data_IF_160394563063
#
_entry.id   IF_160394563063
#
_cell.length_a   1.000
_cell.length_b   1.000
_cell.length_c   1.000
_cell.angle_alpha   90.00
_cell.angle_beta   90.00
_cell.angle_gamma   90.00
#
_symmetry.space_group_name_H-M   'P 1'
#
loop_
_entity.id
_entity.type
_entity.pdbx_description
1 polymer ?
#
# COMPACT_ATOMS: atom_id res chain seq x y z
N UNK A 1 -19.73 -7.09 7.60
CA UNK A 1 -19.88 -5.93 7.55
C UNK A 1 -19.10 -5.48 5.81
N UNK A 2 -20.27 -5.34 5.02
CA UNK A 2 -19.90 -4.98 3.97
C UNK A 2 -19.22 -3.04 3.83
N UNK A 3 -18.85 -2.89 3.07
CA UNK A 3 -18.43 -0.96 2.96
C UNK A 3 -18.49 -0.91 1.42
N UNK A 4 -19.41 -0.43 0.88
CA UNK A 4 -19.76 -0.10 -0.40
C UNK A 4 -19.79 1.46 -0.82
N UNK A 5 -18.82 1.45 -2.00
CA UNK A 5 -18.22 2.82 -2.91
C UNK A 5 -19.26 2.79 -4.19
N UNK A 6 -20.33 3.67 -4.02
CA UNK A 6 -20.87 3.26 -5.51
C UNK A 6 -20.38 5.15 -6.09
N UNK A 7 -19.34 5.00 -7.34
CA UNK A 7 -19.05 6.03 -7.88
C UNK A 7 -19.09 7.47 -7.36
N UNK A 8 -18.58 7.27 -6.35
CA UNK A 8 -18.23 8.40 -5.35
C UNK A 8 -17.32 9.50 -6.04
N UNK A 9 -17.37 10.85 -6.22
CA UNK A 9 -16.98 12.07 -6.94
C UNK A 9 -16.93 12.95 -5.97
N UNK A 10 -15.71 13.61 -6.13
CA UNK A 10 -15.70 14.70 -5.29
C UNK A 10 -14.44 15.91 -5.93
N UNK A 11 -14.65 17.19 -6.29
CA UNK A 11 -14.20 18.16 -6.92
C UNK A 11 -13.70 19.17 -5.93
N UNK A 12 -12.54 19.65 -6.04
CA UNK A 12 -12.32 20.75 -4.98
C UNK A 12 -12.27 22.04 -6.29
N UNK A 13 -12.72 23.71 -6.27
CA UNK A 13 -12.75 24.18 -7.68
C UNK A 13 -13.21 23.34 -8.63
N UNK A 14 -11.88 23.46 -9.68
CA UNK A 14 -11.34 22.71 -11.07
C UNK A 14 -11.27 21.59 -10.67
N UNK A 15 -10.38 21.21 -9.41
CA UNK A 15 -9.51 20.13 -9.60
C UNK A 15 -10.53 18.50 -9.03
N UNK A 16 -10.68 18.05 -9.79
CA UNK A 16 -11.32 16.79 -9.73
C UNK A 16 -10.22 15.39 -8.70
N UNK A 17 -10.40 15.54 -7.17
CA UNK A 17 -9.63 14.96 -6.47
C UNK A 17 -10.63 13.53 -6.88
N UNK A 18 -11.78 13.05 -7.05
CA UNK A 18 -12.27 11.51 -6.69
C UNK A 18 -13.26 11.78 -7.60
N UNK A 19 -12.22 10.42 -9.08
CA UNK A 19 -13.34 10.55 -10.20
C UNK A 19 -14.08 9.04 -10.27
N UNK A 20 -15.35 9.44 -9.64
CA UNK A 20 -16.43 8.32 -9.89
C UNK A 20 -15.92 6.45 -9.25
N UNK A 21 -15.33 6.62 -8.54
CA UNK A 21 -14.85 5.30 -7.61
C UNK A 21 -15.76 4.74 -6.89
N UNK A 22 -15.39 3.50 -7.74
CA UNK A 22 -16.64 2.16 -7.16
C UNK A 22 -15.67 1.54 -6.24
N UNK A 23 -15.91 0.59 -5.44
CA UNK A 23 -14.85 -0.31 -4.37
C UNK A 23 -16.14 -0.89 -3.46
N UNK A 24 -16.14 -1.81 -3.04
CA UNK A 24 -16.26 -3.04 -1.83
C UNK A 24 -15.21 -3.26 -0.92
N UNK A 25 -15.66 -3.45 0.28
CA UNK A 25 -14.83 -3.26 1.06
C UNK A 25 -15.37 -4.70 2.07
N UNK A 26 -14.82 -5.90 2.36
CA UNK A 26 -15.86 -6.85 2.68
C UNK A 26 -15.12 -7.47 3.94
N UNK A 27 -15.77 -8.00 4.99
CA UNK A 27 -15.44 -9.30 6.06
C UNK A 27 -14.40 -8.45 7.16
N UNK A 28 -13.09 -9.13 7.49
CA UNK A 28 -11.95 -8.75 7.87
C UNK A 28 -10.95 -7.97 7.20
N UNK A 29 -10.86 -7.60 6.27
CA UNK A 29 -10.02 -7.46 5.21
C UNK A 29 -9.20 -6.79 5.20
N UNK A 30 -8.16 -6.47 5.24
CA UNK A 30 -7.08 -5.36 4.99
C UNK A 30 -7.12 -4.73 3.54
N UNK A 31 -7.74 -3.88 3.26
CA UNK A 31 -7.39 -3.05 2.17
C UNK A 31 -6.33 -1.70 1.88
N UNK A 32 -5.61 -1.49 1.32
CA UNK A 32 -4.51 -0.61 1.17
C UNK A 32 -4.94 0.33 0.22
N UNK A 33 -5.02 1.50 -0.16
CA UNK A 33 -5.24 2.45 -1.03
C UNK A 33 -3.67 3.27 -1.11
N UNK A 34 -3.19 2.69 -2.37
CA UNK A 34 -2.12 2.95 -2.61
C UNK A 34 -2.10 4.14 -4.30
N UNK A 35 -1.30 4.50 -4.05
CA UNK A 35 -0.63 5.81 -5.67
C UNK A 35 0.23 6.63 -5.13
N UNK A 36 0.54 7.63 -5.82
CA UNK A 36 1.49 8.68 -6.10
C UNK A 36 0.50 10.24 -4.74
N UNK A 37 1.48 10.64 -4.63
CA UNK A 37 1.10 12.06 -4.21
C UNK A 37 0.16 12.66 -4.87
N UNK A 38 -1.21 13.16 -3.80
CA UNK A 38 -2.04 13.89 -5.01
C UNK A 38 -3.29 13.36 -5.49
N UNK A 39 -2.96 11.66 -5.73
CA UNK A 39 -3.98 11.10 -6.54
C UNK A 39 -5.48 10.64 -5.77
N UNK A 40 -5.77 11.30 -4.23
CA UNK A 40 -6.86 11.17 -3.68
C UNK A 40 -7.33 10.01 -3.00
N UNK A 41 -6.12 9.61 -1.93
CA UNK A 41 -5.87 8.81 -1.12
C UNK A 41 -7.03 9.18 0.45
N UNK A 42 -5.84 10.14 0.62
CA UNK A 42 -6.62 11.00 1.78
C UNK A 42 -7.98 11.67 1.59
N UNK A 43 -8.04 12.12 0.91
CA UNK A 43 -9.69 12.42 0.19
C UNK A 43 -10.87 11.60 0.35
N UNK A 44 -10.31 10.67 -0.32
CA UNK A 44 -11.35 9.03 -0.18
C UNK A 44 -11.55 8.97 1.12
N UNK A 45 -10.49 8.55 1.63
CA UNK A 45 -10.46 8.04 3.27
C UNK A 45 -11.14 8.93 4.25
N UNK A 46 -10.74 10.39 3.51
CA UNK A 46 -11.54 11.35 5.02
C UNK A 46 -13.26 11.49 4.27
N UNK A 47 -13.59 11.21 3.20
CA UNK A 47 -15.27 11.22 2.63
C UNK A 47 -15.75 9.90 3.52
N UNK A 48 -15.22 8.63 3.44
CA UNK A 48 -15.24 7.11 4.42
C UNK A 48 -15.64 7.56 5.98
N UNK A 49 -14.74 8.57 6.26
CA UNK A 49 -14.29 8.76 7.76
C UNK A 49 -15.95 9.69 8.53
N UNK A 50 -16.10 9.97 7.23
CA UNK A 50 -17.61 11.85 7.41
C UNK A 50 -16.94 13.06 7.61
N UNK A 51 -15.49 12.92 7.51
CA UNK A 51 -14.62 14.10 8.08
C UNK A 51 -14.51 15.34 6.68
N UNK A 52 -15.27 14.56 5.59
CA UNK A 52 -15.36 15.38 3.95
C UNK A 52 -16.68 14.95 3.53
N UNK A 53 -17.14 15.44 2.84
CA UNK A 53 -18.82 15.41 2.13
C UNK A 53 -18.36 15.22 0.54
N UNK A 54 -18.81 14.12 -0.07
CA UNK A 54 -18.59 14.04 -1.62
C UNK A 54 -19.79 14.46 -2.34
N UNK A 55 -19.85 14.85 -3.35
CA UNK A 55 -19.88 15.61 -4.35
C UNK A 55 -21.28 14.80 -4.99
N UNK A 56 -20.91 13.70 -5.42
CA UNK A 56 -21.77 12.63 -6.06
C UNK A 56 -21.17 11.10 -5.77
N UNK A 57 -22.58 10.51 -5.55
CA UNK A 57 -22.18 9.12 -5.66
C UNK A 57 -23.23 8.05 -4.20
N UNK A 58 -22.57 7.35 -3.69
CA UNK A 58 -22.90 6.86 -2.46
C UNK A 58 -21.91 6.27 -1.69
N UNK A 59 -22.58 6.06 -0.30
CA UNK A 59 -21.52 5.29 0.79
C UNK A 59 -22.39 4.64 1.66
N UNK A 60 -22.34 3.43 1.50
CA UNK A 60 -22.98 2.20 1.81
C UNK A 60 -22.28 1.32 3.01
N UNK A 61 -22.65 1.32 4.07
CA UNK A 61 -22.45 0.44 5.15
C UNK A 61 -23.99 -0.33 5.44
N UNK A 62 -23.33 -2.27 5.09
CA UNK A 62 -24.42 -3.05 5.19
C UNK A 62 -25.83 -2.29 4.90
N UNK A 63 -25.59 -1.30 3.60
CA UNK A 63 -26.78 -1.34 3.13
C UNK A 63 -27.56 -0.17 3.27
N UNK A 64 -27.28 0.75 4.50
CA UNK A 64 -27.24 1.53 4.84
C UNK A 64 -26.66 3.24 4.45
N UNK A 65 -27.29 4.25 3.95
CA UNK A 65 -26.85 4.96 3.42
C UNK A 65 -25.28 5.89 4.29
N UNK A 66 -24.43 5.92 4.19
CA UNK A 66 -24.09 7.07 5.25
C UNK A 66 -23.04 8.29 4.86
N UNK A 67 -23.61 8.78 3.59
CA UNK A 67 -23.55 9.66 2.72
C UNK A 67 -23.97 11.41 3.66
N UNK A 68 -24.59 11.37 4.40
CA UNK A 68 -25.21 12.25 5.29
C UNK A 68 -24.87 11.88 6.64
N UNK A 69 -24.20 11.06 7.17
CA UNK A 69 -24.16 10.54 8.50
C UNK A 69 -22.83 11.59 8.88
N UNK A 70 -22.48 12.06 9.91
CA UNK A 70 -21.65 12.51 10.67
C UNK A 70 -20.48 11.67 11.13
N UNK A 71 -19.57 11.96 11.26
CA UNK A 71 -17.57 11.40 11.25
C UNK A 71 -18.20 10.71 12.84
N UNK A 72 -18.91 11.18 14.06
CA UNK A 72 -19.21 10.54 15.32
C UNK A 72 -19.72 9.76 15.29
N UNK A 73 -21.08 9.17 14.48
CA UNK A 73 -22.54 8.59 14.32
C UNK A 73 -21.73 7.39 13.48
N UNK A 74 -20.71 6.85 12.73
CA UNK A 74 -20.50 5.91 11.77
C UNK A 74 -19.64 4.57 12.47
N UNK A 75 -19.49 5.37 13.71
CA UNK A 75 -19.01 4.19 14.49
C UNK A 75 -17.11 3.76 14.32
N UNK A 76 -16.37 4.41 13.46
CA UNK A 76 -15.11 4.17 12.85
C UNK A 76 -13.27 4.24 13.48
N UNK A 77 -12.87 3.43 14.09
CA UNK A 77 -11.55 4.04 14.66
C UNK A 77 -10.78 4.38 13.26
N UNK A 78 -10.08 5.96 13.26
CA UNK A 78 -8.90 6.63 13.00
C UNK A 78 -8.13 7.04 13.49
N UNK A 79 -7.25 6.72 12.69
CA UNK A 79 -5.28 6.99 12.81
C UNK A 79 -5.24 7.82 12.09
N UNK A 80 -4.51 9.45 12.64
CA UNK A 80 -4.27 10.50 10.97
C UNK A 80 -2.70 9.82 11.14
N UNK A 81 -2.22 10.82 10.28
CA UNK A 81 -0.68 10.61 10.19
C UNK A 81 0.36 11.31 11.09
N UNK A 82 -0.12 12.33 11.92
CA UNK A 82 0.78 12.85 12.90
C UNK A 82 0.19 12.23 14.31
N UNK A 83 -0.54 10.74 14.46
CA UNK A 83 -1.45 10.18 14.94
C UNK A 83 -2.25 10.69 16.17
N UNK A 84 -1.73 12.49 16.60
CA UNK A 84 -3.31 13.43 16.84
C UNK A 84 -3.29 12.82 18.48
N UNK A 85 -2.36 12.91 19.28
CA UNK A 85 -2.52 12.31 20.69
C UNK A 85 -2.84 13.46 21.25
N UNK A 86 -3.98 13.54 22.29
CA UNK A 86 -3.83 14.75 23.18
C UNK A 86 -2.75 15.00 24.25
N UNK A 87 -2.13 15.98 24.04
CA UNK A 87 -0.34 16.64 24.47
C UNK A 87 -0.83 16.20 25.74
N UNK A 88 -2.01 16.85 26.67
CA UNK A 88 -2.03 17.02 27.79
C UNK A 88 -2.96 16.06 28.53
N UNK A 89 -2.71 14.99 27.89
CA UNK A 89 -3.37 13.24 28.76
C UNK A 89 -2.61 12.33 28.48
N UNK A 90 -2.43 11.48 29.69
CA UNK A 90 -1.60 10.59 29.50
C UNK A 90 -1.92 9.51 28.84
N UNK A 91 -1.34 8.40 29.00
CA UNK A 91 -1.32 7.19 27.85
C UNK A 91 -3.20 6.64 27.52
N UNK A 92 -3.42 6.00 29.40
CA UNK A 92 -4.37 5.84 29.71
C UNK A 92 -5.17 6.55 29.44
N UNK A 93 -5.49 7.77 29.68
CA UNK A 93 -6.48 8.92 28.62
C UNK A 93 -6.61 8.89 27.84
N UNK A 94 -5.74 8.51 27.01
CA UNK A 94 -5.88 8.73 25.75
C UNK A 94 -6.37 8.07 24.78
N UNK A 95 -5.78 6.54 25.18
CA UNK A 95 -6.73 5.19 24.98
C UNK A 95 -8.15 5.62 25.48
N UNK A 96 -8.60 6.23 26.61
CA UNK A 96 -10.03 6.07 27.54
C UNK A 96 -11.08 6.60 26.80
N UNK A 97 -10.52 7.87 26.09
CA UNK A 97 -10.82 9.19 25.46
C UNK A 97 -12.57 8.70 25.03
N UNK A 98 -12.51 8.40 24.15
CA UNK A 98 -13.71 7.85 23.51
C UNK A 98 -14.63 7.01 24.13
N UNK A 99 -14.05 6.17 25.04
CA UNK A 99 -15.28 5.76 25.86
C UNK A 99 -15.61 6.39 26.88
N UNK A 100 -15.29 7.63 27.56
CA UNK A 100 -15.22 8.61 28.10
C UNK A 100 -16.36 9.24 28.10
N UNK A 101 -16.24 9.64 26.12
CA UNK A 101 -16.95 10.61 25.63
C UNK A 101 -18.36 9.98 25.41
N UNK A 102 -18.42 8.62 25.26
CA UNK A 102 -19.89 7.77 25.21
C UNK A 102 -20.36 7.48 26.80
N UNK A 103 -20.09 8.14 27.74
CA UNK A 103 -20.29 7.86 29.16
C UNK A 103 -20.44 6.28 29.84
N UNK A 104 -19.16 5.40 28.86
CA UNK A 104 -18.94 4.56 29.34
C UNK A 104 -18.74 4.13 31.19
N UNK A 105 -18.39 3.68 32.07
CA UNK A 105 -18.72 3.14 33.62
C UNK A 105 -17.01 3.11 33.79
N UNK A 106 -16.33 3.96 34.68
CA UNK A 106 -15.03 3.94 35.15
C UNK A 106 -13.95 2.76 34.87
N UNK A 107 -14.61 1.77 35.86
CA UNK A 107 -14.17 0.44 35.89
C UNK A 107 -13.66 -0.19 34.78
N UNK A 108 -14.83 -0.04 33.79
CA UNK A 108 -14.89 -1.15 32.26
C UNK A 108 -13.87 -0.25 31.42
N UNK A 109 -13.89 1.14 31.91
CA UNK A 109 -12.78 2.02 30.97
C UNK A 109 -11.21 1.56 31.62
N UNK A 110 -11.08 1.78 32.33
CA UNK A 110 -9.26 1.07 33.16
C UNK A 110 -9.82 -0.50 33.09
N UNK A 111 -10.39 -1.19 33.11
CA UNK A 111 -10.25 -2.72 32.23
C UNK A 111 -9.91 -2.47 31.06
N UNK A 112 -10.77 -2.00 30.14
CA UNK A 112 -10.51 -1.71 28.46
C UNK A 112 -9.19 -1.21 28.20
N UNK A 113 -8.69 -0.29 29.17
CA UNK A 113 -7.26 0.29 28.78
C UNK A 113 -6.69 -0.41 29.51
N UNK A 114 -6.18 -1.03 30.43
CA UNK A 114 -5.30 -2.19 30.34
C UNK A 114 -4.90 -2.98 29.72
N UNK A 115 -6.34 -4.05 29.27
CA UNK A 115 -6.20 -5.17 28.11
C UNK A 115 -5.27 -4.44 26.72
N UNK A 116 -5.37 -3.44 25.96
CA UNK A 116 -5.06 -2.37 25.07
C UNK A 116 -3.73 -2.53 25.19
N UNK A 117 -3.10 -1.66 26.56
CA UNK A 117 -2.08 -1.71 26.96
C UNK A 117 -0.85 -2.69 27.09
N UNK A 118 -1.48 -3.80 27.49
CA UNK A 118 -1.14 -5.20 27.06
C UNK A 118 -1.01 -5.53 25.67
N UNK A 119 -1.86 -5.55 24.73
CA UNK A 119 -1.97 -5.63 23.58
C UNK A 119 -1.01 -4.83 22.32
N UNK A 120 -0.66 -3.69 23.07
CA UNK A 120 0.21 -3.12 21.90
C UNK A 120 1.23 -3.35 22.78
N UNK A 121 1.58 -3.76 24.08
CA UNK A 121 2.83 -4.32 24.70
C UNK A 121 3.62 -3.11 25.24
N UNK A 122 3.11 -2.15 25.75
CA UNK A 122 2.88 -1.09 26.76
C UNK A 122 2.56 -1.27 28.27
N UNK A 123 2.33 -1.70 28.59
CA UNK A 123 1.70 -2.33 29.73
C UNK A 123 1.95 -0.94 31.15
N UNK A 124 3.38 -0.58 30.94
CA UNK A 124 4.15 0.47 32.37
C UNK A 124 4.14 1.62 31.71
N UNK A 125 3.49 1.93 30.50
CA UNK A 125 3.62 3.50 29.82
C UNK A 125 1.95 4.38 30.25
N UNK A 126 1.14 3.59 31.01
CA UNK A 126 0.14 3.99 31.34
C UNK A 126 -0.26 5.66 31.43
N UNK A 127 0.82 6.02 32.83
CA UNK A 127 0.85 7.08 33.18
C UNK A 127 1.57 8.29 32.60
N UNK A 128 1.83 7.87 31.50
CA UNK A 128 3.02 8.73 30.44
C UNK A 128 2.49 9.73 29.80
N UNK A 129 3.01 10.76 29.38
CA UNK A 129 2.30 12.02 28.83
C UNK A 129 2.79 11.88 26.91
N UNK A 130 2.53 11.74 26.20
CA UNK A 130 3.23 11.66 24.61
C UNK A 130 4.14 12.28 24.47
N UNK A 131 4.56 13.82 24.73
CA UNK A 131 6.04 13.74 24.79
C UNK A 131 7.27 12.86 25.18
N UNK A 132 6.87 11.78 26.07
CA UNK A 132 7.72 11.24 26.56
C UNK A 132 7.81 9.90 26.23
N UNK A 133 7.23 9.55 25.01
CA UNK A 133 7.16 8.25 24.19
C UNK A 133 7.83 8.79 22.76
N UNK A 134 8.87 7.56 22.25
CA UNK A 134 8.97 7.45 21.28
C UNK A 134 8.03 7.49 19.80
N UNK A 135 8.23 7.89 18.35
CA UNK A 135 7.22 7.82 17.72
C UNK A 135 6.30 6.73 17.51
N UNK A 136 7.41 5.37 17.51
CA UNK A 136 6.20 3.78 17.49
C UNK A 136 5.25 3.72 18.46
N UNK A 137 5.44 4.23 19.45
CA UNK A 137 5.05 3.84 20.70
C UNK A 137 4.03 5.05 20.77
N UNK A 138 4.11 6.23 20.19
CA UNK A 138 2.93 7.19 20.23
C UNK A 138 2.05 6.53 19.28
N UNK A 139 2.24 6.04 17.89
CA UNK A 139 1.46 5.49 17.52
C UNK A 139 0.37 4.20 18.05
N UNK A 140 1.36 3.15 18.78
CA UNK A 140 0.63 2.36 19.39
C UNK A 140 -0.38 2.74 20.05
N UNK A 141 0.01 3.81 20.88
CA UNK A 141 -1.25 4.33 21.60
C UNK A 141 -2.57 5.24 20.87
N UNK A 142 -2.08 5.42 19.32
CA UNK A 142 -3.16 5.96 18.64
C UNK A 142 -4.06 5.09 18.02
N UNK A 143 -3.58 3.81 17.72
CA UNK A 143 -3.92 2.47 17.13
C UNK A 143 -4.87 2.01 18.43
N UNK A 144 -4.26 1.90 19.75
CA UNK A 144 -5.05 1.65 20.94
C UNK A 144 -6.25 2.30 21.40
N UNK A 145 -6.15 3.43 20.90
CA UNK A 145 -7.17 4.50 21.22
C UNK A 145 -8.74 4.34 19.85
N UNK A 146 -8.13 3.97 18.92
CA UNK A 146 -8.91 3.90 18.17
C UNK A 146 -9.67 2.63 17.75
N UNK A 147 -9.28 1.56 18.60
CA UNK A 147 -9.95 -0.22 19.13
C UNK A 147 -10.28 0.14 20.11
N UNK A 148 -10.51 1.08 20.97
CA UNK A 148 -10.77 1.16 22.50
C UNK A 148 -12.38 1.49 22.29
N UNK A 149 -13.20 1.84 21.13
CA UNK A 149 -14.47 2.02 20.95
C UNK A 149 -15.27 0.97 20.66
N UNK A 150 -14.39 -0.33 20.35
CA UNK A 150 -14.64 -1.11 19.44
C UNK A 150 -15.63 -1.37 17.93
N UNK A 151 -14.87 -0.26 17.26
CA UNK A 151 -15.23 -0.15 15.96
C UNK A 151 -15.56 -0.97 15.21
N UNK A 152 -16.41 -0.50 13.64
CA UNK A 152 -16.85 -1.47 13.21
C UNK A 152 -15.92 -1.30 11.91
N UNK A 153 -15.08 -0.23 11.91
CA UNK A 153 -14.13 -0.37 10.75
C UNK A 153 -13.02 0.98 11.30
N UNK A 154 -11.55 0.30 10.79
CA UNK A 154 -10.42 0.85 11.10
C UNK A 154 -9.83 1.55 9.79
N UNK A 155 -9.70 2.73 9.84
CA UNK A 155 -9.18 3.87 8.82
C UNK A 155 -7.61 4.79 9.58
N UNK A 156 -6.45 4.18 8.37
CA UNK A 156 -5.06 4.26 9.06
C UNK A 156 -4.67 5.50 7.56
N UNK A 157 -4.46 7.05 8.59
CA UNK A 157 -4.08 7.84 7.40
C UNK A 157 -2.75 7.81 7.57
N UNK A 158 -1.67 7.03 6.50
CA UNK A 158 -0.12 7.21 6.35
C UNK A 158 0.31 7.36 8.15
N UNK A 159 0.27 5.87 8.94
CA UNK A 159 0.19 5.32 9.79
C UNK A 159 1.98 5.45 10.24
N UNK A 160 2.44 4.95 9.45
CA UNK A 160 4.21 4.68 9.06
C UNK A 160 4.96 5.95 8.59
N UNK A 161 4.50 6.76 8.19
CA UNK A 161 5.52 7.92 7.03
C UNK A 161 6.37 8.53 7.75
N UNK A 162 5.85 9.09 9.92
CA UNK A 162 6.85 9.65 10.22
C UNK A 162 8.16 8.89 11.03
N UNK A 163 7.92 7.58 10.89
CA UNK A 163 8.86 6.03 11.39
C UNK A 163 10.59 6.07 10.65
N UNK A 164 11.40 6.30 11.14
CA UNK A 164 12.59 5.41 11.06
C UNK A 164 12.00 3.68 10.30
N UNK A 165 13.29 3.47 9.70
CA UNK A 165 12.96 2.02 8.49
C UNK A 165 12.97 1.12 9.68
N UNK A 166 13.55 0.89 10.49
CA UNK A 166 13.38 -0.40 11.64
C UNK A 166 11.97 -0.40 12.49
N UNK A 167 12.23 0.65 13.15
CA UNK A 167 10.48 0.69 13.60
C UNK A 167 9.26 0.56 12.93
N UNK A 168 9.50 1.04 11.69
CA UNK A 168 8.47 0.56 10.33
C UNK A 168 8.78 -0.52 10.39
N UNK A 169 9.48 -1.27 10.04
CA UNK A 169 9.23 -2.99 9.50
C UNK A 169 9.17 -3.54 10.88
N UNK A 170 9.27 -3.20 12.24
CA UNK A 170 8.65 -3.60 13.12
C UNK A 170 6.84 -3.46 13.29
N UNK A 171 6.34 -2.73 13.50
CA UNK A 171 5.30 -1.61 13.33
C UNK A 171 4.42 -2.41 11.87
N UNK A 172 4.78 -2.67 11.17
CA UNK A 172 3.93 -3.60 10.12
C UNK A 172 3.55 -4.78 10.37
N UNK A 173 4.37 -5.49 10.78
CA UNK A 173 3.77 -6.80 11.58
C UNK A 173 3.11 -6.68 12.84
N UNK A 174 2.96 -6.00 13.53
CA UNK A 174 2.42 -5.59 14.51
C UNK A 174 0.95 -5.20 14.71
N UNK A 175 0.78 -4.04 13.51
CA UNK A 175 -0.34 -3.67 12.65
C UNK A 175 -1.14 -5.09 12.28
N UNK A 176 -0.83 -6.00 11.21
CA UNK A 176 -1.26 -6.55 10.64
C UNK A 176 -1.34 -7.98 11.77
N UNK A 177 -0.47 -8.39 13.05
CA UNK A 177 -1.16 -9.33 13.60
C UNK A 177 -2.59 -8.49 14.60
N UNK A 178 -2.30 -7.37 15.39
CA UNK A 178 -3.44 -6.47 15.83
C UNK A 178 -4.81 -7.10 15.14
N UNK A 179 -4.67 -6.39 13.44
CA UNK A 179 -5.60 -6.21 12.83
C UNK A 179 -6.60 -7.76 12.80
N UNK A 180 -5.72 -9.14 12.64
CA UNK A 180 -6.05 -10.24 12.19
C UNK A 180 -6.75 -10.40 13.81
N UNK A 181 -6.21 -10.20 14.85
CA UNK A 181 -6.60 -10.50 15.98
C UNK A 181 -7.75 -10.30 16.69
N UNK A 182 -7.88 -8.96 16.26
CA UNK A 182 -9.55 -8.39 16.12
C UNK A 182 -10.65 -8.63 15.10
N UNK A 183 -10.10 -8.89 13.97
CA UNK A 183 -11.43 -9.06 13.05
C UNK A 183 -11.82 -8.24 12.02
N UNK A 184 -10.95 -6.67 12.35
CA UNK A 184 -11.78 -5.78 11.64
C UNK A 184 -11.31 -5.29 11.01
N UNK A 185 -12.39 -5.16 9.54
CA UNK A 185 -12.07 -4.31 8.76
C UNK A 185 -11.10 -3.45 8.70
N UNK A 186 -9.92 -3.04 7.98
CA UNK A 186 -9.13 -2.10 7.77
C UNK A 186 -8.93 -1.52 6.63
N UNK A 187 -9.02 0.20 6.48
CA UNK A 187 -8.17 0.54 5.25
C UNK A 187 -7.59 1.79 5.72
N UNK A 188 -6.26 1.60 5.19
CA UNK A 188 -4.48 2.42 4.86
C UNK A 188 -4.77 2.90 4.26
N UNK A 189 -4.23 4.43 3.89
CA UNK A 189 -3.57 5.17 2.94
C UNK A 189 -2.29 4.84 3.09
N UNK A 190 -1.36 4.58 2.25
CA UNK A 190 -0.13 4.70 1.95
C UNK A 190 0.04 4.86 0.80
N UNK A 191 1.80 5.52 0.49
CA UNK A 191 2.35 5.44 -0.68
C UNK A 191 3.51 5.02 -0.65
N UNK A 192 3.92 3.79 -0.15
CA UNK A 192 4.83 2.73 0.00
C UNK A 192 4.56 1.87 0.04
N UNK A 193 4.93 0.68 -1.44
CA UNK A 193 4.75 -0.07 -1.82
C UNK A 193 4.68 -1.40 -1.02
N UNK A 194 5.75 -1.42 -0.01
CA UNK A 194 6.43 -2.15 0.21
C UNK A 194 5.26 -2.94 1.61
N UNK A 195 4.67 -1.42 2.48
CA UNK A 195 3.87 -1.50 3.41
C UNK A 195 2.53 -2.27 2.57
N UNK A 196 2.20 -1.67 1.36
CA UNK A 196 0.75 -2.19 0.56
C UNK A 196 0.96 -3.90 0.48
N UNK A 197 1.95 -4.47 -0.18
CA UNK A 197 2.03 -5.52 -0.26
C UNK A 197 2.48 -6.51 0.94
N UNK A 198 3.15 -6.07 1.84
CA UNK A 198 3.22 -6.69 3.06
C UNK A 198 1.99 -6.86 4.09
N UNK A 199 1.18 -5.70 4.41
CA UNK A 199 0.06 -5.53 4.62
C UNK A 199 -1.41 -6.09 4.52
N UNK A 200 -1.44 -5.46 3.29
CA UNK A 200 -3.04 -5.83 2.80
C UNK A 200 -3.17 -7.43 2.90
N UNK A 201 -4.63 -7.79 2.17
CA UNK A 201 -5.08 -8.39 1.64
C UNK A 201 -5.44 -8.10 0.10
N UNK A 202 -5.78 -7.05 -0.18
CA UNK A 202 -5.78 -6.17 -1.36
C UNK A 202 -5.64 -4.60 -1.26
N UNK A 203 -5.09 -4.91 -2.41
CA UNK A 203 -4.21 -3.26 -3.12
C UNK A 203 -5.38 -2.67 -3.65
N UNK A 204 -5.88 -1.39 -3.68
CA UNK A 204 -6.44 -0.29 -4.67
C UNK A 204 -5.67 0.60 -4.79
N UNK A 205 -5.19 0.27 -6.33
CA UNK A 205 -3.85 1.36 -7.14
C UNK A 205 -4.68 2.56 -7.47
N UNK A 206 -4.11 3.88 -6.95
CA UNK A 206 -5.02 5.15 -7.72
C UNK A 206 -4.24 5.79 -8.45
N UNK A 207 -4.89 6.33 -8.96
CA UNK A 207 -3.73 7.83 -10.03
C UNK A 207 -5.00 8.57 -10.35
N UNK A 208 -4.56 9.74 -10.46
CA UNK A 208 -5.23 10.94 -10.85
C UNK A 208 -6.71 10.85 -10.46
N UNK A 209 -7.13 10.37 -9.12
CA UNK A 209 -8.88 10.32 -8.56
C UNK A 209 -9.10 9.28 -9.27
N UNK A 210 -8.41 8.37 -10.03
CA UNK A 210 -9.55 6.79 -10.44
C UNK A 210 -8.62 5.98 -9.84
N UNK A 211 -9.44 4.99 -9.95
CA UNK A 211 -9.06 3.25 -9.68
C UNK A 211 -7.90 2.90 -10.83
N UNK A 212 -6.83 2.16 -11.17
CA UNK A 212 -6.45 1.80 -12.08
C UNK A 212 -6.28 0.25 -12.00
N UNK A 213 -6.15 -0.30 -10.89
CA UNK A 213 -6.74 -1.73 -10.62
C UNK A 213 -7.33 -1.97 -9.04
N UNK A 214 -7.44 -3.25 -8.79
CA UNK A 214 -7.90 -3.92 -7.36
C UNK A 214 -7.62 -5.38 -7.08
N UNK A 215 -6.99 -6.00 -6.72
CA UNK A 215 -6.41 -7.17 -6.74
C UNK A 215 -5.71 -7.54 -5.30
N UNK A 216 -5.21 -8.88 -5.21
CA UNK A 216 -4.05 -9.25 -4.06
C UNK A 216 -2.76 -8.27 -4.09
N UNK A 217 -2.12 -8.66 -3.47
CA UNK A 217 -0.50 -7.63 -3.69
C UNK A 217 0.26 -8.29 -5.08
N UNK A 218 0.49 -9.79 -5.08
CA UNK A 218 1.02 -10.32 -5.94
C UNK A 218 0.32 -10.39 -7.41
N UNK A 219 -1.41 -10.28 -7.50
CA UNK A 219 -1.83 -9.99 -8.71
C UNK A 219 -1.42 -8.72 -9.61
N UNK A 220 -1.10 -7.31 -8.59
CA UNK A 220 -0.88 -6.32 -9.14
C UNK A 220 0.85 -6.62 -9.72
N UNK A 221 1.40 -6.80 -8.45
CA UNK A 221 3.27 -7.03 -9.01
C UNK A 221 3.17 -7.76 -10.09
N UNK A 222 2.43 -9.20 -10.37
CA UNK A 222 2.72 -10.21 -11.68
C UNK A 222 1.78 -9.85 -12.71
N UNK A 223 0.99 -9.60 -12.73
CA UNK A 223 -0.29 -8.98 -13.71
C UNK A 223 -1.11 -7.61 -13.58
N UNK A 224 0.05 -6.60 -14.02
CA UNK A 224 -0.25 -5.53 -13.76
C UNK A 224 -1.39 -5.21 -15.40
N UNK A 225 -2.56 -4.02 -14.98
CA UNK A 225 -3.14 -4.28 -15.85
C UNK A 225 -3.23 -3.30 -16.59
N UNK A 226 -2.01 -2.14 -16.30
CA UNK A 226 -1.93 -0.73 -17.17
C UNK A 226 -0.46 -0.53 -16.47
N UNK A 227 0.50 -0.10 -17.74
CA UNK A 227 1.40 0.44 -17.60
C UNK A 227 1.91 1.24 -16.41
N UNK A 228 0.93 2.22 -16.18
CA UNK A 228 1.20 2.79 -14.45
C UNK A 228 0.90 2.12 -13.04
N UNK A 229 0.82 0.72 -13.52
CA UNK A 229 0.32 -0.11 -12.20
C UNK A 229 1.54 -0.50 -12.37
N UNK A 230 2.57 -1.31 -13.61
CA UNK A 230 3.54 -1.84 -13.83
C UNK A 230 4.93 -1.09 -13.29
N UNK A 231 4.64 0.35 -13.67
CA UNK A 231 6.23 1.05 -13.58
C UNK A 231 5.76 1.67 -11.58
N UNK A 232 4.38 1.45 -11.06
CA UNK A 232 4.25 2.06 -9.77
C UNK A 232 4.37 0.94 -9.22
N UNK A 233 3.98 -0.09 -9.09
CA UNK A 233 4.18 -1.60 -8.23
C UNK A 233 5.52 -2.06 -8.22
N UNK A 234 6.33 -1.23 -8.50
CA UNK A 234 7.99 -1.86 -8.67
C UNK A 234 9.04 -1.25 -9.76
N UNK A 235 10.34 -1.86 -9.99
CA UNK A 235 10.75 -1.68 -11.50
C UNK A 235 9.92 -2.46 -12.19
N UNK A 236 10.20 -2.64 -13.21
CA UNK A 236 9.76 -2.75 -14.79
C UNK A 236 10.73 -2.76 -15.72
N UNK A 237 11.06 -3.57 -16.71
CA UNK A 237 11.51 -3.54 -17.90
C UNK A 237 9.98 -3.70 -18.70
N UNK A 238 9.74 -2.23 -19.43
CA UNK A 238 8.94 -1.74 -20.04
C UNK A 238 9.03 -2.22 -21.38
N UNK A 239 9.31 -3.29 -22.55
CA UNK A 239 9.57 -3.87 -23.35
C UNK A 239 8.54 -3.40 -25.16
N UNK A 240 8.79 -2.56 -25.99
CA UNK A 240 7.99 -2.77 -26.83
C UNK A 240 7.92 -4.15 -28.01
N UNK A 241 6.62 -4.66 -28.12
CA UNK A 241 6.68 -5.78 -29.26
C UNK A 241 7.05 -5.85 -30.17
N UNK A 242 7.75 -5.70 -30.86
CA UNK A 242 8.41 -5.51 -32.30
C UNK A 242 10.02 -5.43 -31.74
N UNK A 243 10.53 -5.23 -30.64
CA UNK A 243 11.80 -5.51 -29.76
C UNK A 243 11.72 -6.90 -29.60
N UNK A 244 10.51 -7.10 -28.11
CA UNK A 244 10.17 -8.32 -28.24
C UNK A 244 10.59 -9.58 -28.73
N UNK A 245 9.67 -9.34 -30.06
CA UNK A 245 9.58 -10.48 -30.95
C UNK A 245 11.13 -10.45 -31.82
N UNK A 246 12.14 -9.90 -31.43
CA UNK A 246 13.30 -9.77 -32.50
C UNK A 246 14.62 -10.43 -31.44
N UNK A 247 14.38 -10.13 -30.22
CA UNK A 247 15.12 -10.07 -28.72
C UNK A 247 14.58 -11.25 -27.83
N UNK A 248 13.83 -11.63 -27.93
CA UNK A 248 13.20 -12.45 -27.09
C UNK A 248 11.67 -13.28 -27.50
N UNK A 249 11.84 -14.05 -28.52
CA UNK A 249 10.69 -14.57 -29.37
C UNK A 249 9.66 -15.40 -28.50
N UNK A 250 10.17 -15.97 -27.60
CA UNK A 250 9.59 -17.20 -26.91
C UNK A 250 8.58 -16.19 -25.66
N UNK A 251 9.02 -15.11 -25.46
CA UNK A 251 7.90 -14.27 -24.78
C UNK A 251 6.47 -14.02 -25.43
N UNK A 252 6.64 -14.03 -27.28
CA UNK A 252 5.51 -13.59 -27.74
C UNK A 252 4.56 -14.94 -27.86
N UNK A 253 4.77 -15.84 -27.28
CA UNK A 253 3.12 -16.84 -26.76
C UNK A 253 2.17 -16.63 -25.65
N UNK A 254 2.85 -15.55 -25.17
CA UNK A 254 1.69 -14.92 -23.76
C UNK A 254 0.86 -13.97 -24.34
N UNK A 255 1.79 -13.33 -25.72
CA UNK A 255 0.96 -11.90 -25.76
C UNK A 255 -0.77 -11.86 -26.09
N UNK A 256 -1.30 -10.71 -26.09
CA UNK A 256 -3.14 -11.01 -26.00
C UNK A 256 -2.47 -10.58 -28.02
N UNK A 257 -4.01 -10.77 -28.02
CA UNK A 257 -4.12 -10.58 -29.12
C UNK A 257 -4.67 -8.72 -29.96
N UNK A 258 -4.06 -8.33 -30.80
CA UNK A 258 -4.55 -7.08 -31.03
C UNK A 258 -2.67 -6.41 -31.82
N UNK A 259 -2.88 -4.89 -32.15
CA UNK A 259 -1.98 -4.71 -33.06
C UNK A 259 -0.75 -4.18 -32.09
N UNK A 260 0.39 -4.25 -32.39
CA UNK A 260 1.94 -4.48 -31.73
C UNK A 260 1.86 -3.34 -30.37
N UNK A 261 1.14 -2.13 -31.41
CA UNK A 261 1.57 -0.40 -30.55
C UNK A 261 1.02 -0.70 -29.30
N UNK A 262 0.05 -1.41 -29.10
CA UNK A 262 -1.23 -1.79 -28.06
C UNK A 262 -0.52 -2.23 -27.14
N UNK A 263 0.39 -2.83 -26.90
CA UNK A 263 1.31 -3.60 -26.00
C UNK A 263 2.35 -3.73 -25.50
N UNK A 264 2.63 -3.76 -24.21
CA UNK A 264 4.08 -3.40 -23.66
C UNK A 264 4.65 -4.75 -23.07
N UNK A 265 5.52 -5.77 -22.96
CA UNK A 265 6.04 -6.66 -22.31
C UNK A 265 6.62 -5.98 -21.55
N UNK A 266 5.61 -6.50 -19.71
CA UNK A 266 5.79 -6.11 -18.69
C UNK A 266 7.03 -7.16 -18.40
N UNK A 267 8.42 -7.03 -17.89
CA UNK A 267 9.22 -7.73 -17.24
C UNK A 267 10.10 -7.51 -16.22
N UNK A 268 9.75 -8.26 -15.23
CA UNK A 268 10.19 -7.91 -13.84
C UNK A 268 11.68 -8.06 -14.27
N UNK A 269 12.85 -7.26 -13.39
CA UNK A 269 14.14 -7.17 -13.26
C UNK A 269 14.94 -8.75 -12.86
N UNK A 270 13.97 -9.45 -11.70
CA UNK A 270 14.56 -10.64 -10.87
C UNK A 270 14.12 -11.80 -12.12
N UNK A 271 13.20 -11.62 -13.09
CA UNK A 271 12.99 -13.09 -13.99
C UNK A 271 14.13 -12.86 -15.54
N UNK A 272 15.04 -11.44 -15.35
CA UNK A 272 16.07 -11.90 -16.25
C UNK A 272 17.41 -12.31 -15.44
N UNK A 273 18.15 -13.00 -16.33
CA UNK A 273 19.35 -13.70 -15.77
C UNK A 273 20.58 -13.35 -16.91
N UNK A 274 21.34 -13.10 -16.04
CA UNK A 274 22.65 -12.62 -16.67
C UNK A 274 23.98 -13.93 -16.51
N UNK A 275 24.42 -14.35 -17.40
CA UNK A 275 25.59 -15.17 -17.32
C UNK A 275 26.80 -14.76 -18.04
N UNK A 276 28.33 -14.46 -17.13
CA UNK A 276 29.15 -14.00 -18.04
C UNK A 276 29.58 -14.92 -19.40
N UNK A 277 29.72 -13.94 -20.52
CA UNK A 277 29.92 -15.39 -21.97
C UNK A 277 30.91 -14.00 -22.12
N UNK A 278 32.15 -14.68 -23.49
CA UNK A 278 33.18 -13.84 -23.87
C UNK A 278 32.36 -13.39 -25.14
N UNK A 279 31.12 -14.35 -25.74
CA UNK A 279 30.61 -13.93 -27.01
C UNK A 279 29.10 -13.64 -26.54
N UNK A 280 28.88 -12.98 -25.36
CA UNK A 280 27.74 -12.20 -24.80
C UNK A 280 27.24 -11.14 -25.56
N UNK A 281 25.97 -10.93 -26.34
CA UNK A 281 25.38 -9.97 -27.00
C UNK A 281 25.37 -8.91 -26.38
N UNK A 282 25.13 -8.85 -25.21
CA UNK A 282 24.81 -7.29 -23.74
C UNK A 282 25.63 -7.14 -23.17
N UNK A 283 26.31 -6.44 -22.71
CA UNK A 283 27.20 -5.52 -22.41
C UNK A 283 26.76 -4.70 -20.90
N UNK A 284 27.22 -4.90 -19.68
CA UNK A 284 27.17 -4.64 -18.21
C UNK A 284 27.49 -3.01 -18.33
N UNK A 285 26.46 -1.93 -18.13
CA UNK A 285 26.43 -0.60 -17.99
C UNK A 285 26.68 -0.52 -16.82
N UNK A 286 26.03 -0.79 -15.65
CA UNK A 286 26.47 -0.71 -14.42
C UNK A 286 25.72 -1.58 -13.36
N UNK A 287 26.39 -1.61 -12.24
CA UNK A 287 26.41 -2.25 -11.30
C UNK A 287 26.27 -1.57 -9.73
N UNK A 288 24.86 -1.74 -9.11
CA UNK A 288 24.19 -0.64 -8.01
C UNK A 288 24.32 -2.13 -7.10
N UNK A 289 25.08 -2.21 -6.29
CA UNK A 289 24.77 -3.26 -4.77
C UNK A 289 24.21 -2.43 -3.49
N UNK A 290 22.53 -3.51 -3.61
CA UNK A 290 22.16 -3.03 -2.23
C UNK A 290 21.96 -3.64 -1.21
N UNK A 291 23.07 -4.51 -0.77
CA UNK A 291 22.97 -5.21 0.49
C UNK A 291 22.85 -6.85 0.16
N UNK A 292 21.96 -7.22 -0.13
CA UNK A 292 21.27 -8.51 0.02
C UNK A 292 20.99 -8.84 -1.88
N UNK A 293 21.15 -8.00 -2.90
CA UNK A 293 20.76 -7.56 -4.42
C UNK A 293 21.91 -6.89 -4.68
N UNK A 294 21.70 -7.16 -6.21
CA UNK A 294 22.76 -6.37 -7.09
C UNK A 294 21.58 -6.38 -8.00
N UNK A 295 21.98 -4.68 -8.44
CA UNK A 295 21.14 -4.04 -9.39
C UNK A 295 22.29 -3.93 -10.57
N UNK A 296 21.74 -4.49 -11.90
CA UNK A 296 22.67 -4.56 -12.92
C UNK A 296 21.66 -3.68 -13.71
N UNK A 297 22.32 -2.35 -14.59
CA UNK A 297 21.63 -1.96 -16.08
C UNK A 297 23.35 -3.05 -17.34
N UNK A 298 21.85 -3.45 -18.13
CA UNK A 298 22.36 -4.14 -19.50
C UNK A 298 21.96 -3.39 -20.68
N UNK A 299 23.26 -3.17 -21.50
CA UNK A 299 22.99 -2.62 -22.71
C UNK A 299 22.44 -3.87 -23.87
N UNK A 300 21.35 -3.89 -24.07
CA UNK A 300 21.03 -5.22 -25.58
C UNK A 300 20.05 -4.84 -26.39
N UNK A 301 20.40 -5.07 -27.84
CA UNK A 301 20.01 -4.62 -28.53
C UNK A 301 19.73 -3.32 -28.93
N UNK A 302 20.36 -2.93 -28.61
CA UNK A 302 19.88 -1.26 -28.56
C UNK A 302 18.89 -0.71 -27.60
N UNK A 303 19.15 -1.62 -26.27
CA UNK A 303 17.79 -0.91 -25.07
C UNK A 303 18.80 -1.11 -24.14
N UNK A 304 18.17 -0.88 -22.81
CA UNK A 304 19.07 -0.94 -21.79
C UNK A 304 17.88 -1.77 -20.80
N UNK A 305 18.11 -2.55 -20.05
CA UNK A 305 17.41 -3.41 -19.07
C UNK A 305 18.37 -3.37 -17.95
N UNK A 306 17.32 -3.57 -17.20
CA UNK A 306 16.94 -3.86 -15.13
C UNK A 306 17.29 -5.14 -14.86
N UNK A 307 18.29 -5.74 -14.15
CA UNK A 307 18.07 -7.26 -13.99
C UNK A 307 18.41 -6.97 -12.63
N UNK A 308 17.96 -7.42 -11.39
CA UNK A 308 17.94 -7.65 -10.61
C UNK A 308 18.17 -9.51 -10.30
N UNK A 309 19.73 -9.54 -9.09
CA UNK A 309 19.65 -10.74 -8.79
C UNK A 309 20.52 -11.12 -7.38
N UNK A 310 20.88 -12.49 -7.05
CA UNK A 310 21.46 -12.43 -6.10
C UNK A 310 23.05 -11.99 -6.44
N UNK A 311 23.82 -11.58 -5.31
CA UNK A 311 25.07 -11.21 -5.15
C UNK A 311 26.19 -12.20 -6.63
N UNK A 312 26.00 -11.25 -7.38
CA UNK A 312 27.36 -11.93 -8.26
C UNK A 312 28.57 -11.13 -8.45
N UNK A 313 29.31 -12.48 -8.00
CA UNK A 313 30.79 -12.03 -8.05
C UNK A 313 31.40 -11.39 -9.31
N UNK A 314 31.53 -11.94 -10.26
CA UNK A 314 32.63 -11.60 -11.39
C UNK A 314 31.80 -10.84 -12.30
N UNK A 315 30.60 -9.78 -12.44
CA UNK A 315 30.26 -9.07 -13.02
C UNK A 315 30.92 -7.42 -12.83
N UNK A 316 31.66 -7.13 -13.87
CA UNK A 316 32.25 -5.61 -13.94
C UNK A 316 31.42 -4.87 -15.30
N UNK A 317 31.27 -3.34 -14.97
CA UNK A 317 30.94 -2.39 -15.81
C UNK A 317 31.74 -3.15 -17.79
N UNK A 318 31.12 -2.71 -18.83
CA UNK A 318 32.11 -3.51 -19.88
C UNK A 318 31.79 -4.62 -19.94
N UNK A 319 31.48 -5.78 -18.94
CA UNK A 319 31.39 -7.20 -19.66
C UNK A 319 30.28 -7.66 -20.37
N UNK A 320 30.69 -8.26 -20.96
CA UNK A 320 30.13 -9.18 -22.11
C UNK A 320 28.61 -10.04 -21.09
N UNK A 321 28.36 -10.29 -21.51
CA UNK A 321 27.12 -11.12 -20.67
C UNK A 321 26.00 -11.73 -21.65
N UNK A 322 25.27 -12.92 -21.89
CA UNK A 322 24.38 -13.75 -22.43
C UNK A 322 23.23 -13.32 -21.44
N UNK A 323 22.07 -12.83 -22.06
CA UNK A 323 20.72 -12.52 -21.19
C UNK A 323 20.05 -13.70 -21.62
N UNK A 324 18.80 -14.30 -20.69
CA UNK A 324 18.21 -15.34 -21.03
C UNK A 324 17.14 -14.46 -19.92
N UNK A 325 15.25 -15.01 -20.10
CA UNK A 325 14.82 -14.57 -19.36
C UNK A 325 13.45 -15.94 -18.77
N UNK A 326 13.24 -15.77 -17.78
CA UNK A 326 11.76 -16.69 -17.22
C UNK A 326 10.25 -16.03 -17.99
N UNK A 327 10.40 -16.92 -19.21
CA UNK A 327 9.10 -16.72 -19.31
C UNK A 327 7.63 -16.48 -19.20
N UNK A 328 8.01 -17.08 -17.72
CA UNK A 328 6.48 -17.47 -17.12
C UNK A 328 6.60 -16.08 -15.94
N UNK A 329 7.44 -15.00 -16.08
CA UNK A 329 7.36 -13.61 -15.31
C UNK A 329 7.25 -12.59 -16.36
N UNK A 330 7.07 -12.80 -17.65
CA UNK A 330 6.65 -11.73 -18.63
C UNK A 330 4.69 -11.58 -18.68
N UNK A 331 4.40 -10.66 -18.23
CA UNK A 331 3.65 -10.11 -18.32
C UNK A 331 3.24 -9.17 -19.77
N UNK A 332 2.11 -8.58 -19.81
CA UNK A 332 1.70 -7.61 -20.80
C UNK A 332 0.60 -6.55 -20.29
N UNK A 333 1.23 -5.22 -20.98
CA UNK A 333 0.51 -4.48 -20.35
C UNK A 333 0.00 -3.59 -21.46
N UNK A 334 -1.13 -2.77 -21.77
CA UNK A 334 -1.92 -1.43 -22.63
C UNK A 334 -0.59 -0.76 -22.49
N UNK A 335 -0.29 -0.17 -23.52
CA UNK A 335 0.77 0.72 -23.79
C UNK A 335 0.41 1.93 -23.28
#
# INVERSE_FOLDING_TARGET
>A
MTLELDRLHKTFDDFVAIDRISLTVEGSEFVCLLGPSGCGKTTLLRIIAGLLTHDSGRLLLDGRDLSAVPARERGFGIVFQSYSLFPNMTVAENIGYGMRIRKVDRARIAARVAELLELIKLPDLADRLPYQLSGGQQQRVALARAVAVDPRLILLDEPLSALDAKVRADLRVEIRELQRRLGIPTIMVTHDQEEAMILSDRIVCMNAGRVEQVGAPQELYLRPATRFVADFMGSSNLLPTDWVREAMPALMASRPDGADAEYLACLRPEHVRLQSSSNGEARVVDISFLGHISRTRVAWKGRELMVQTGHVEDLAPGAAVAVSVDAAGCGWVRA
#
